data_IF_436098581840
#
_entry.id   IF_436098581840
#
_cell.length_a   1.000
_cell.length_b   1.000
_cell.length_c   1.000
_cell.angle_alpha   90.00
_cell.angle_beta   90.00
_cell.angle_gamma   90.00
#
_symmetry.space_group_name_H-M   'P 1'
#
loop_
_entity.id
_entity.type
_entity.pdbx_description
1 polymer ?
#
# COMPACT_ATOMS: atom_id res chain seq x y z
N UNK A 1 -3.69 2.11 12.13
CA UNK A 1 -3.25 2.42 10.97
C UNK A 1 -4.16 1.89 9.61
N UNK A 2 -3.44 2.47 8.51
CA UNK A 2 -4.08 2.31 7.33
C UNK A 2 -3.62 1.08 6.67
N UNK A 3 -4.64 0.54 5.45
CA UNK A 3 -4.30 -0.02 4.41
C UNK A 3 -4.14 0.07 3.33
N UNK A 4 -3.30 -0.77 2.72
CA UNK A 4 -2.87 -0.25 1.24
C UNK A 4 -2.75 -2.18 0.33
N UNK A 5 -3.27 -2.07 -0.67
CA UNK A 5 -3.05 -2.46 -1.54
C UNK A 5 -2.82 -2.30 -3.00
N UNK A 6 -2.19 -3.06 -3.85
CA UNK A 6 -1.87 -3.15 -5.30
C UNK A 6 -1.97 -4.04 -6.32
N UNK A 7 -2.47 -4.01 -7.28
CA UNK A 7 -2.62 -5.13 -8.15
C UNK A 7 -2.33 -4.83 -9.64
N UNK A 8 -1.78 -5.75 -10.66
CA UNK A 8 -1.55 -5.64 -12.02
C UNK A 8 -1.98 -7.34 -12.46
N UNK A 9 -2.26 -7.12 -13.27
CA UNK A 9 -2.75 -8.75 -14.15
C UNK A 9 -3.28 -8.40 -15.56
N UNK A 10 -4.31 -9.62 -15.56
CA UNK A 10 -5.14 -9.44 -16.61
C UNK A 10 -6.67 -9.29 -16.44
N UNK A 11 -6.99 -9.42 -14.93
CA UNK A 11 -8.39 -8.71 -14.74
C UNK A 11 -8.31 -7.59 -14.07
N UNK A 12 -9.83 -7.14 -13.88
CA UNK A 12 -10.59 -6.05 -13.75
C UNK A 12 -9.77 -5.75 -11.63
N UNK A 13 -9.16 -4.57 -12.04
CA UNK A 13 -8.19 -4.06 -10.85
C UNK A 13 -9.32 -3.82 -9.61
N UNK A 14 -10.22 -2.56 -9.87
CA UNK A 14 -10.87 -2.41 -9.17
C UNK A 14 -11.78 -3.28 -7.85
N UNK A 15 -12.32 -4.35 -8.35
CA UNK A 15 -13.02 -5.86 -7.63
C UNK A 15 -12.13 -6.36 -6.82
N UNK A 16 -10.66 -6.57 -7.57
CA UNK A 16 -10.12 -6.81 -6.09
C UNK A 16 -8.87 -6.32 -5.04
N UNK A 17 -8.59 -4.84 -5.49
CA UNK A 17 -8.83 -3.57 -4.76
C UNK A 17 -10.28 -3.71 -3.50
N UNK A 18 -10.80 -3.59 -3.73
CA UNK A 18 -11.95 -3.23 -2.87
C UNK A 18 -12.26 -4.79 -2.09
N UNK A 19 -12.14 -5.86 -2.52
CA UNK A 19 -11.69 -6.98 -1.85
C UNK A 19 -10.79 -6.98 -1.00
N UNK A 20 -9.34 -6.80 -0.90
CA UNK A 20 -8.71 -6.64 -0.45
C UNK A 20 -8.50 -5.64 0.83
N UNK A 21 -9.06 -3.88 0.28
CA UNK A 21 -9.23 -3.14 1.43
C UNK A 21 -10.41 -3.44 2.29
N UNK A 22 -11.59 -4.56 2.13
CA UNK A 22 -12.61 -5.00 2.97
C UNK A 22 -12.22 -5.48 4.11
N UNK A 23 -10.57 -6.45 3.85
CA UNK A 23 -9.84 -7.19 4.65
C UNK A 23 -9.14 -6.15 5.68
N UNK A 24 -8.83 -4.68 5.15
CA UNK A 24 -8.05 -4.10 5.62
C UNK A 24 -8.90 -2.96 6.45
N UNK A 25 -10.38 -2.97 6.20
CA UNK A 25 -10.74 -2.00 6.98
C UNK A 25 -11.34 -1.63 8.55
N UNK A 26 -10.51 -2.94 9.28
CA UNK A 26 -10.23 -2.91 10.91
C UNK A 26 -9.21 -2.20 10.87
N UNK A 27 -8.28 -1.49 10.11
CA UNK A 27 -7.51 -0.45 10.26
C UNK A 27 -7.27 0.64 10.43
N UNK A 28 -8.24 1.01 9.38
CA UNK A 28 -8.60 2.87 9.33
C UNK A 28 -10.16 2.82 7.86
N UNK A 29 -11.27 3.32 8.79
CA UNK A 29 -12.33 3.38 8.36
C UNK A 29 -12.46 4.81 7.99
N UNK A 30 -11.88 5.85 8.04
CA UNK A 30 -12.28 7.14 7.90
C UNK A 30 -12.45 7.84 6.97
N UNK A 31 -11.72 7.38 5.58
CA UNK A 31 -12.09 7.59 4.01
C UNK A 31 -11.32 6.60 3.60
N UNK A 32 -11.44 5.99 2.24
CA UNK A 32 -11.04 4.77 1.38
C UNK A 32 -11.11 5.96 -0.23
N UNK A 33 -10.09 4.85 -1.30
CA UNK A 33 -10.15 5.38 -2.28
C UNK A 33 -9.53 3.92 -3.29
N UNK A 34 -9.52 4.37 -4.60
CA UNK A 34 -8.78 4.01 -5.02
C UNK A 34 -8.55 4.46 -6.66
N UNK A 35 -7.17 3.93 -6.91
CA UNK A 35 -6.57 4.73 -8.59
C UNK A 35 -6.38 3.74 -9.27
N UNK A 36 -6.98 3.63 -10.61
CA UNK A 36 -7.23 2.39 -11.78
C UNK A 36 -6.70 3.08 -12.72
N UNK A 37 -5.75 2.05 -13.57
CA UNK A 37 -4.89 2.37 -14.61
C UNK A 37 -5.79 1.69 -16.22
N UNK A 38 -6.40 2.36 -17.31
CA UNK A 38 -6.84 2.05 -18.28
C UNK A 38 -5.93 2.18 -19.20
N UNK A 39 -5.58 1.57 -19.81
CA UNK A 39 -4.11 2.49 -20.79
C UNK A 39 -3.55 3.25 -20.39
N UNK A 40 -3.49 4.47 -20.79
CA UNK A 40 -2.62 5.24 -20.07
C UNK A 40 -3.26 6.37 -19.54
N UNK A 41 -4.87 6.13 -18.82
CA UNK A 41 -5.53 6.49 -18.07
C UNK A 41 -5.74 6.08 -16.52
N UNK A 42 -5.10 7.24 -15.58
CA UNK A 42 -5.76 6.94 -14.54
C UNK A 42 -6.89 7.64 -14.05
N UNK A 43 -7.56 6.78 -13.38
CA UNK A 43 -9.22 7.30 -13.06
C UNK A 43 -9.20 7.20 -11.37
N UNK A 44 -9.58 8.25 -10.95
CA UNK A 44 -9.43 7.66 -9.05
C UNK A 44 -10.32 8.09 -8.22
N UNK A 45 -11.04 7.22 -7.71
CA UNK A 45 -12.37 7.02 -7.03
C UNK A 45 -12.16 7.18 -5.26
N UNK A 46 -12.81 8.38 -4.62
CA UNK A 46 -12.55 8.58 -3.52
C UNK A 46 -13.72 8.53 -2.29
N UNK A 47 -14.09 8.39 -1.01
CA UNK A 47 -14.79 8.59 -0.26
C UNK A 47 -14.44 8.79 0.84
N UNK A 48 -15.41 9.55 1.90
CA UNK A 48 -15.31 9.40 3.21
C UNK A 48 -16.13 8.04 3.74
N UNK A 49 -15.63 7.95 4.97
CA UNK A 49 -16.28 6.80 5.93
C UNK A 49 -15.32 5.81 5.43
N UNK A 50 -16.48 4.37 5.07
CA UNK A 50 -15.92 3.23 5.28
C UNK A 50 -16.30 2.58 3.62
N UNK A 51 -15.69 1.63 3.65
CA UNK A 51 -15.26 0.82 2.33
C UNK A 51 -16.53 0.40 1.60
N UNK A 52 -17.39 0.43 2.26
CA UNK A 52 -18.65 -0.04 2.07
C UNK A 52 -19.45 1.58 0.98
N UNK A 53 -19.20 2.70 1.07
CA UNK A 53 -19.19 3.76 0.05
C UNK A 53 -18.62 3.88 -0.84
N UNK A 54 -17.16 3.35 -0.68
CA UNK A 54 -16.15 3.54 -2.28
C UNK A 54 -16.83 1.97 -3.15
N UNK A 55 -17.22 1.30 -2.45
CA UNK A 55 -17.97 0.03 -3.47
C UNK A 55 -19.23 0.24 -3.92
N UNK A 56 -20.36 1.10 -2.76
CA UNK A 56 -21.36 1.79 -3.44
C UNK A 56 -21.23 2.80 -5.33
N UNK A 57 -20.06 3.44 -4.32
CA UNK A 57 -20.05 4.35 -5.58
C UNK A 57 -19.25 4.05 -7.00
N UNK A 58 -18.92 3.12 -7.01
CA UNK A 58 -17.80 2.55 -7.90
C UNK A 58 -18.84 0.83 -8.58
N UNK A 59 -20.21 0.88 -8.04
CA UNK A 59 -21.15 -0.19 -8.47
C UNK A 59 -19.74 -1.64 -8.27
N UNK A 60 -19.56 -1.82 -6.90
CA UNK A 60 -18.05 -2.64 -6.62
C UNK A 60 -16.98 -2.91 -7.67
N UNK A 61 -16.90 -1.54 -8.11
CA UNK A 61 -15.59 -1.34 -9.31
C UNK A 61 -15.77 -1.62 -10.75
N UNK A 62 -17.30 -1.92 -11.00
CA UNK A 62 -17.76 -1.84 -12.27
C UNK A 62 -18.24 -0.73 -13.11
N UNK A 63 -17.64 0.36 -12.13
CA UNK A 63 -17.28 1.52 -13.34
C UNK A 63 -15.89 1.97 -13.17
N UNK A 64 -14.76 1.58 -12.69
CA UNK A 64 -13.77 1.75 -12.70
C UNK A 64 -12.77 1.03 -13.45
N UNK A 65 -12.92 0.85 -14.64
CA UNK A 65 -12.47 -0.35 -15.61
C UNK A 65 -10.92 0.00 -15.59
N UNK A 66 -10.12 -0.96 -15.91
CA UNK A 66 -8.74 -0.77 -16.09
C UNK A 66 -7.97 -2.24 -14.83
N UNK A 67 -6.94 -2.96 -15.29
CA UNK A 67 -6.30 -4.36 -14.97
C UNK A 67 -4.92 -3.72 -14.29
N UNK A 68 -4.63 -2.65 -13.94
CA UNK A 68 -3.73 -2.38 -13.29
C UNK A 68 -4.15 -1.04 -11.71
N UNK A 69 -3.82 -1.68 -10.42
CA UNK A 69 -4.11 -0.12 -9.44
C UNK A 69 -4.03 -0.51 -8.18
N UNK A 70 -4.11 0.87 -7.41
CA UNK A 70 -3.44 0.80 -5.89
C UNK A 70 -5.06 1.16 -5.29
N UNK A 71 -4.94 1.27 -4.30
CA UNK A 71 -6.08 1.29 -2.97
C UNK A 71 -5.63 1.92 -1.99
N UNK A 72 -6.60 2.41 -1.10
CA UNK A 72 -6.05 2.80 0.53
C UNK A 72 -7.41 2.70 1.52
N UNK A 73 -6.97 2.57 2.54
CA UNK A 73 -7.93 2.95 3.43
C UNK A 73 -7.31 3.68 4.34
N UNK A 74 -8.30 4.49 5.20
CA UNK A 74 -7.37 5.91 5.77
C UNK A 74 -7.86 6.30 7.43
N UNK A 75 -6.35 5.78 8.04
CA UNK A 75 -7.14 6.33 9.38
C UNK A 75 -6.50 7.43 9.24
N UNK A 76 -7.02 8.94 9.20
CA UNK A 76 -6.13 9.91 9.22
C UNK A 76 -5.53 10.42 10.72
N UNK A 77 -4.30 11.06 10.04
CA UNK A 77 -2.90 11.56 10.80
C UNK A 77 -2.94 13.21 10.61
N UNK A 78 -2.69 13.26 9.63
CA UNK A 78 -2.82 14.95 8.78
C UNK A 78 -3.71 15.17 8.02
N UNK A 79 -4.24 16.51 8.21
CA UNK A 79 -5.76 16.92 7.46
C UNK A 79 -7.06 16.05 8.38
N UNK A 80 -8.17 16.69 7.80
CA UNK A 80 -9.62 15.92 8.17
C UNK A 80 -9.68 14.84 7.47
N UNK A 81 -10.80 13.99 7.46
CA UNK A 81 -11.69 12.89 6.50
C UNK A 81 -12.63 13.64 5.79
N UNK A 82 -11.35 13.98 4.90
CA UNK A 82 -12.48 14.67 3.56
C UNK A 82 -11.97 13.58 2.41
N UNK A 83 -12.49 14.05 1.29
CA UNK A 83 -12.12 13.33 -0.33
C UNK A 83 -10.65 13.81 -0.25
N UNK A 84 -11.11 15.25 -0.57
CA UNK A 84 -9.15 15.79 -0.94
C UNK A 84 -7.97 14.77 0.01
N UNK A 85 -8.12 14.97 1.25
CA UNK A 85 -7.15 14.28 1.96
C UNK A 85 -7.21 12.31 1.93
N UNK A 86 -8.42 12.11 1.50
CA UNK A 86 -8.24 10.83 1.32
C UNK A 86 -7.16 10.53 0.38
N UNK A 87 -6.55 9.40 0.29
CA UNK A 87 -5.92 8.21 -0.70
C UNK A 87 -6.67 7.83 -2.02
N UNK A 88 -6.34 7.44 -2.85
CA UNK A 88 -4.76 8.07 -3.60
C UNK A 88 -4.56 9.80 -4.18
N UNK A 89 -3.76 10.02 -4.24
CA UNK A 89 -3.54 11.22 -4.36
C UNK A 89 -2.32 11.52 -5.81
N UNK A 90 -2.98 12.26 -6.87
CA UNK A 90 -2.47 12.09 -8.13
C UNK A 90 -1.40 13.49 -8.03
N UNK A 91 -0.76 13.50 -9.09
CA UNK A 91 0.53 14.58 -9.62
C UNK A 91 -0.64 15.80 -10.07
N UNK A 92 0.12 16.96 -10.32
CA UNK A 92 -0.86 18.27 -10.40
C UNK A 92 -0.96 17.49 -12.22
N UNK A 93 -0.23 17.19 -13.03
CA UNK A 93 -0.33 16.56 -14.13
C UNK A 93 -1.25 15.30 -14.58
N UNK A 94 -2.04 14.69 -13.43
CA UNK A 94 -2.41 13.20 -13.37
C UNK A 94 -1.56 12.25 -14.17
N UNK A 95 -0.77 12.26 -14.05
CA UNK A 95 0.15 11.19 -14.54
C UNK A 95 0.54 9.76 -13.83
N UNK A 96 1.00 10.57 -12.60
CA UNK A 96 0.74 9.70 -10.96
C UNK A 96 0.39 9.68 -10.27
N UNK A 97 -0.07 8.44 -9.68
CA UNK A 97 -1.16 7.94 -8.22
C UNK A 97 -0.14 7.52 -6.92
N UNK A 98 -0.18 8.00 -6.10
CA UNK A 98 0.62 6.93 -4.79
C UNK A 98 -0.35 7.17 -3.50
N UNK A 99 -0.75 6.04 -3.21
CA UNK A 99 -0.85 5.69 -1.82
C UNK A 99 0.31 5.39 -0.80
N UNK A 100 -0.29 5.86 0.67
CA UNK A 100 1.30 6.21 1.55
C UNK A 100 0.07 5.81 2.59
N UNK A 101 0.59 4.88 3.31
CA UNK A 101 1.19 4.38 4.84
C UNK A 101 2.29 4.92 6.06
N UNK A 102 1.70 5.58 6.94
CA UNK A 102 3.15 6.02 7.77
C UNK A 102 3.24 7.73 7.87
N UNK A 103 4.25 8.42 8.15
CA UNK A 103 4.25 9.59 8.55
C UNK A 103 5.88 10.61 7.76
N UNK A 104 5.37 11.55 6.55
CA UNK A 104 6.56 12.14 6.54
C UNK A 104 6.93 13.34 7.27
N UNK A 105 8.26 13.30 7.83
CA UNK A 105 8.48 14.11 9.07
C UNK A 105 8.62 15.51 8.66
N UNK A 106 9.79 15.79 7.14
CA UNK A 106 10.22 17.08 7.13
C UNK A 106 9.08 17.34 5.51
N UNK A 107 7.47 16.60 5.47
CA UNK A 107 6.51 17.02 4.57
C UNK A 107 6.36 18.90 4.49
N UNK A 108 6.89 19.63 5.38
CA UNK A 108 6.41 20.89 5.41
C UNK A 108 7.26 21.69 4.74
N UNK A 109 8.56 21.19 5.06
CA UNK A 109 10.11 21.77 3.85
C UNK A 109 9.83 21.25 2.60
N UNK A 110 9.43 20.31 2.11
CA UNK A 110 9.60 19.47 0.66
C UNK A 110 7.83 20.52 0.36
N UNK A 111 7.29 20.71 0.97
CA UNK A 111 5.75 21.55 0.19
C UNK A 111 6.40 22.70 0.05
N UNK A 112 6.86 23.52 0.98
CA UNK A 112 7.28 25.07 0.78
C UNK A 112 8.57 25.09 -0.67
N UNK A 113 8.72 24.00 -0.57
CA UNK A 113 10.20 23.82 -1.92
C UNK A 113 9.28 23.73 -3.19
N UNK A 114 8.57 22.76 -3.02
CA UNK A 114 7.31 22.27 -4.27
C UNK A 114 6.83 23.07 -4.45
N UNK A 115 6.02 24.36 -3.72
CA UNK A 115 5.38 25.19 -3.70
C UNK A 115 5.98 26.60 -4.90
N UNK A 116 6.74 27.09 -4.36
CA UNK A 116 8.30 27.83 -5.39
C UNK A 116 8.37 27.52 -6.52
N UNK A 117 8.40 26.17 -6.21
CA UNK A 117 8.67 25.85 -7.80
C UNK A 117 7.23 25.18 -8.79
N UNK A 118 6.41 25.87 -8.25
CA UNK A 118 5.35 26.10 -9.50
C UNK A 118 3.90 24.69 -8.85
N UNK A 119 4.40 24.03 -7.91
CA UNK A 119 3.31 23.43 -7.71
C UNK A 119 2.15 23.19 -7.03
N UNK A 120 0.97 22.95 -6.76
CA UNK A 120 0.05 23.36 -6.55
C UNK A 120 -1.03 21.94 -5.59
N UNK A 121 -0.91 22.37 -4.36
CA UNK A 121 -1.51 21.13 -3.06
C UNK A 121 -3.32 21.63 -3.07
N UNK A 122 -3.47 20.23 -3.41
CA UNK A 122 -5.54 20.27 -2.77
C UNK A 122 -5.45 19.89 -1.51
N UNK A 123 -4.69 18.89 -1.07
CA UNK A 123 -4.33 18.07 0.37
C UNK A 123 -3.82 19.07 1.53
N UNK A 124 -4.13 18.50 2.82
CA UNK A 124 -3.28 18.85 3.54
C UNK A 124 -2.44 18.16 4.47
N UNK A 125 -2.41 16.95 3.36
CA UNK A 125 -1.80 15.98 3.91
C UNK A 125 -0.34 15.86 3.89
N UNK A 126 0.52 14.50 4.49
CA UNK A 126 1.72 14.96 4.49
C UNK A 126 2.30 14.27 2.84
N UNK A 127 1.12 13.03 2.78
CA UNK A 127 1.39 12.64 1.22
C UNK A 127 1.51 12.93 0.34
N UNK A 128 0.93 14.05 0.25
CA UNK A 128 1.09 15.20 -2.03
C UNK A 128 2.20 15.54 -2.18
N UNK A 129 3.50 15.55 -0.99
CA UNK A 129 4.79 16.02 -1.78
C UNK A 129 5.21 14.84 -1.97
N UNK A 130 5.09 13.96 -1.65
CA UNK A 130 5.58 12.42 -2.63
C UNK A 130 5.00 12.54 -4.07
N UNK A 131 3.91 12.21 -4.29
CA UNK A 131 3.46 12.69 -5.60
C UNK A 131 4.09 13.90 -6.60
N UNK A 132 4.32 14.72 -5.97
CA UNK A 132 4.58 15.69 -6.39
C UNK A 132 6.43 15.72 -6.77
N UNK A 133 6.96 15.38 -6.02
CA UNK A 133 8.50 14.75 -5.75
C UNK A 133 8.65 13.76 -6.98
N UNK A 134 7.71 12.82 -7.29
CA UNK A 134 7.86 11.69 -8.37
C UNK A 134 7.81 12.55 -9.59
N UNK A 135 6.47 13.43 -9.75
CA UNK A 135 6.38 14.27 -10.76
C UNK A 135 7.82 15.12 -11.69
N UNK A 136 8.12 15.38 -10.27
CA UNK A 136 9.28 16.41 -10.67
C UNK A 136 10.66 15.64 -11.09
N UNK A 137 10.99 14.43 -10.42
CA UNK A 137 11.88 13.79 -11.12
C UNK A 137 12.07 12.88 -12.24
N UNK A 138 10.77 12.82 -12.66
CA UNK A 138 10.49 11.98 -13.98
C UNK A 138 10.85 12.25 -14.67
N UNK A 139 11.79 11.64 -15.70
CA UNK A 139 12.29 12.04 -17.11
C UNK A 139 11.91 10.30 -17.77
N UNK A 140 11.11 9.64 -17.65
CA UNK A 140 10.80 8.51 -18.24
C UNK A 140 11.19 6.98 -17.72
N UNK A 141 11.50 7.34 -16.70
CA UNK A 141 12.13 5.92 -15.91
C UNK A 141 11.94 6.23 -14.49
N UNK A 142 10.50 5.47 -14.04
CA UNK A 142 10.25 5.60 -12.83
C UNK A 142 10.68 4.82 -11.35
N UNK A 143 12.07 4.29 -11.49
CA UNK A 143 12.71 3.39 -10.65
C UNK A 143 14.28 4.93 -10.63
N UNK A 144 14.21 5.38 -11.29
CA UNK A 144 15.39 6.72 -10.97
C UNK A 144 14.39 7.78 -10.59
N UNK A 145 12.99 8.62 -10.86
CA UNK A 145 12.33 8.85 -9.90
C UNK A 145 11.72 8.67 -8.50
N UNK A 146 11.72 7.12 -8.38
CA UNK A 146 11.30 6.76 -7.01
C UNK A 146 12.87 7.03 -5.88
N UNK A 147 13.74 6.42 -6.52
CA UNK A 147 15.12 6.71 -5.76
C UNK A 147 15.62 7.98 -5.42
N UNK A 148 15.03 9.25 -6.52
CA UNK A 148 15.53 10.90 -5.85
C UNK A 148 14.75 10.74 -5.23
N UNK A 149 13.30 10.27 -5.15
CA UNK A 149 11.81 10.61 -4.27
C UNK A 149 12.40 10.27 -2.86
N UNK A 150 12.54 8.94 -2.48
CA UNK A 150 13.37 8.53 -1.52
C UNK A 150 13.96 8.88 -0.59
N UNK A 151 15.30 9.57 -1.69
CA UNK A 151 16.68 9.84 -0.75
C UNK A 151 15.95 11.53 -0.17
N UNK A 152 14.93 12.21 -0.83
CA UNK A 152 14.46 13.77 -0.07
C UNK A 152 13.58 13.31 1.33
N UNK A 153 12.63 11.71 1.13
CA UNK A 153 11.85 11.95 2.76
C UNK A 153 12.55 11.41 3.57
N UNK A 154 11.98 11.84 4.58
CA UNK A 154 12.19 11.88 6.39
C UNK A 154 11.23 10.78 6.88
N UNK A 155 10.99 10.18 7.38
CA UNK A 155 10.57 9.34 8.61
C UNK A 155 10.20 8.09 8.42
N UNK A 156 8.66 7.55 8.40
CA UNK A 156 8.49 5.77 8.01
C UNK A 156 7.22 5.80 6.88
N UNK A 157 7.59 5.24 5.86
CA UNK A 157 6.57 4.78 4.80
C UNK A 157 6.44 3.50 4.29
N UNK A 158 5.45 3.20 3.35
CA UNK A 158 5.17 1.99 3.14
C UNK A 158 4.24 3.19 1.13
N UNK A 159 4.53 2.95 0.45
CA UNK A 159 4.63 3.51 -1.27
C UNK A 159 3.68 2.75 -1.72
N UNK A 160 2.52 2.75 -2.70
CA UNK A 160 1.85 2.35 -4.07
C UNK A 160 2.20 3.12 -4.88
N UNK A 161 2.67 3.15 -5.93
CA UNK A 161 2.74 4.04 -7.39
C UNK A 161 2.61 3.34 -8.13
N UNK A 162 1.46 4.04 -9.40
CA UNK A 162 0.99 3.75 -10.71
C UNK A 162 2.00 5.19 -11.43
N UNK A 163 2.00 5.14 -12.78
CA UNK A 163 2.40 5.64 -13.93
C UNK A 163 1.88 5.73 -15.10
N UNK A 164 0.63 6.86 -15.52
CA UNK A 164 0.19 6.50 -16.63
C UNK A 164 1.09 6.27 -18.00
N UNK A 165 2.82 6.73 -17.81
CA UNK A 165 3.42 6.35 -19.15
C UNK A 165 3.90 4.86 -19.30
N UNK A 166 3.78 4.11 -18.05
CA UNK A 166 4.14 2.74 -18.03
C UNK A 166 3.60 2.19 -17.52
N UNK A 167 2.53 1.95 -18.73
CA UNK A 167 0.46 0.98 -18.03
C UNK A 167 1.12 -0.54 -17.58
N UNK A 168 0.92 -0.95 -17.04
CA UNK A 168 0.69 -2.84 -16.52
C UNK A 168 1.83 -2.63 -15.72
N UNK A 169 2.46 -1.36 -14.92
CA UNK A 169 3.18 -1.61 -13.86
C UNK A 169 2.08 -1.38 -12.32
N UNK A 170 3.05 -1.63 -11.76
CA UNK A 170 3.25 -0.73 -10.15
C UNK A 170 3.82 -0.67 -9.22
N UNK A 171 4.34 0.34 -8.82
CA UNK A 171 5.56 0.46 -7.55
C UNK A 171 5.41 -0.15 -6.33
N UNK A 172 6.02 -0.37 -5.54
CA UNK A 172 6.09 -0.55 -4.17
C UNK A 172 7.25 -0.14 -3.25
N UNK A 173 7.36 0.85 -2.42
CA UNK A 173 8.42 1.18 -1.77
C UNK A 173 8.21 1.06 -0.52
N UNK A 174 9.19 0.76 0.61
CA UNK A 174 9.29 0.40 1.94
C UNK A 174 10.33 1.02 2.92
N UNK A 175 9.79 1.90 3.82
CA UNK A 175 10.65 2.10 4.70
C UNK A 175 10.01 2.22 6.14
N UNK A 176 10.76 1.48 7.30
CA UNK A 176 10.04 1.04 8.67
C UNK A 176 8.74 0.88 8.69
N UNK A 177 7.54 1.10 7.82
CA UNK A 177 6.18 0.77 7.61
C UNK A 177 6.03 -0.47 6.52
N UNK A 178 5.02 -1.75 7.07
CA UNK A 178 5.18 -3.15 6.49
C UNK A 178 4.40 -2.88 5.32
N UNK A 179 5.24 -3.38 4.55
CA UNK A 179 4.21 -3.84 2.84
C UNK A 179 5.10 -4.90 2.57
N UNK A 180 4.40 -5.90 1.67
CA UNK A 180 4.80 -7.09 0.99
C UNK A 180 4.11 -7.47 -0.60
N UNK A 181 4.99 -8.09 -0.95
CA UNK A 181 4.74 -8.58 -2.41
C UNK A 181 4.10 -10.04 -2.41
N UNK A 182 2.65 -10.12 -3.93
CA UNK A 182 2.37 -10.65 -3.24
C UNK A 182 2.24 -11.61 -4.96
N UNK A 183 2.97 -13.08 -4.88
CA UNK A 183 3.23 -13.57 -6.57
C UNK A 183 2.38 -14.66 -7.12
N UNK A 184 1.73 -14.27 -7.63
CA UNK A 184 0.45 -14.68 -8.72
C UNK A 184 1.19 -15.24 -9.97
N UNK A 185 -0.10 -16.07 -10.64
CA UNK A 185 0.31 -16.55 -12.33
C UNK A 185 -0.36 -15.43 -13.13
N UNK A 186 0.78 -14.57 -13.93
CA UNK A 186 -0.07 -13.68 -14.59
C UNK A 186 -0.92 -12.61 -14.46
N UNK A 187 -0.05 -12.24 -12.53
CA UNK A 187 -0.75 -11.10 -11.70
C UNK A 187 0.10 -10.94 -11.03
N UNK A 188 0.49 -10.02 -10.32
CA UNK A 188 1.07 -9.46 -8.77
C UNK A 188 0.62 -8.46 -8.19
N UNK A 189 0.97 -8.47 -6.68
CA UNK A 189 0.18 -7.90 -5.90
C UNK A 189 1.19 -7.18 -4.87
N UNK A 190 0.63 -6.50 -3.92
CA UNK A 190 1.34 -5.58 -2.94
C UNK A 190 0.57 -5.25 -1.75
N UNK A 191 0.41 -5.52 -0.84
CA UNK A 191 -0.35 -4.74 0.50
C UNK A 191 0.13 -4.86 1.75
N UNK A 192 -0.51 -4.23 2.59
CA UNK A 192 0.52 -3.51 3.60
C UNK A 192 0.51 -4.57 4.91
N UNK A 193 -0.88 -5.69 4.57
CA UNK A 193 -0.66 -7.04 5.35
C UNK A 193 -1.17 -8.32 4.56
N UNK A 194 -0.50 -9.24 5.06
CA UNK A 194 -0.70 -10.64 4.28
C UNK A 194 -2.03 -10.87 3.93
N UNK A 195 -3.42 -10.45 5.25
CA UNK A 195 -4.62 -10.82 5.35
C UNK A 195 -5.45 -10.36 3.70
N UNK A 196 -4.59 -9.18 3.04
CA UNK A 196 -5.57 -8.54 2.05
C UNK A 196 -5.50 -9.56 0.74
N UNK A 197 -4.13 -10.65 1.13
CA UNK A 197 -3.58 -11.10 -0.50
C UNK A 197 -4.00 -12.55 -0.40
N UNK A 198 -4.34 -13.31 0.72
CA UNK A 198 -4.03 -14.64 1.40
C UNK A 198 -4.97 -15.73 0.52
N UNK A 199 -6.24 -14.78 -0.17
CA UNK A 199 -7.24 -14.99 -1.20
C UNK A 199 -6.74 -15.46 -2.25
N UNK A 200 -6.21 -14.28 -2.67
CA UNK A 200 -5.42 -14.49 -4.31
C UNK A 200 -3.98 -15.17 -4.51
N UNK A 201 -3.29 -14.91 -3.78
CA UNK A 201 -2.23 -16.01 -3.38
C UNK A 201 -1.60 -16.26 -1.90
N UNK A 202 -0.47 -17.28 -1.90
CA UNK A 202 -0.12 -17.70 -0.78
C UNK A 202 1.49 -17.16 -0.96
N UNK A 203 1.86 -17.05 -1.72
CA UNK A 203 3.29 -17.01 -2.07
C UNK A 203 3.79 -15.24 -2.09
N UNK A 204 4.80 -15.02 -1.06
CA UNK A 204 4.61 -13.52 -0.59
C UNK A 204 6.71 -13.48 -0.75
N UNK A 205 6.96 -11.98 -0.92
CA UNK A 205 8.53 -11.84 -1.00
C UNK A 205 8.07 -10.42 0.25
N UNK A 206 9.04 -10.23 0.92
CA UNK A 206 8.77 -9.05 2.09
C UNK A 206 9.38 -8.20 1.90
N UNK A 207 9.61 -7.06 1.72
CA UNK A 207 10.49 -6.04 1.66
C UNK A 207 11.17 -5.67 2.78
N UNK A 208 12.35 -5.17 2.72
CA UNK A 208 13.02 -4.55 3.66
C UNK A 208 13.27 -3.13 3.46
N UNK A 209 13.45 -2.74 4.95
CA UNK A 209 13.47 -0.94 4.59
C UNK A 209 14.44 -0.47 3.78
N UNK A 210 14.45 0.80 2.84
CA UNK A 210 15.24 0.90 1.48
C UNK A 210 15.10 0.27 0.45
N UNK A 211 14.25 -0.73 0.30
CA UNK A 211 13.82 -1.69 -0.63
C UNK A 211 12.84 -0.77 -1.45
N UNK A 212 12.97 -1.27 -2.53
CA UNK A 212 11.69 -0.60 -3.60
C UNK A 212 11.49 -2.09 -4.67
N UNK A 213 9.79 -2.47 -4.98
CA UNK A 213 9.52 -2.97 -6.19
C UNK A 213 9.41 -2.58 -7.36
N UNK A 214 9.17 -3.35 -8.85
CA UNK A 214 9.23 -3.03 -9.83
C UNK A 214 8.29 -4.56 -10.08
N UNK A 215 6.62 -4.00 -10.16
CA UNK A 215 5.67 -5.43 -10.35
C UNK A 215 5.14 -4.77 -11.92
N UNK A 216 5.05 -6.18 -12.21
CA UNK A 216 4.37 -6.30 -14.05
C UNK A 216 3.75 -7.70 -13.55
N UNK A 217 2.55 -7.79 -14.33
CA UNK A 217 1.83 -9.44 -14.66
C UNK A 217 2.60 -10.65 -14.68
N UNK A 218 3.83 -10.06 -15.20
CA UNK A 218 4.56 -11.27 -15.21
C UNK A 218 5.58 -11.77 -14.68
N UNK A 219 6.32 -10.15 -13.89
CA UNK A 219 7.14 -10.15 -13.48
C UNK A 219 7.39 -9.34 -12.06
N UNK A 220 8.18 -9.38 -10.96
CA UNK A 220 8.45 -8.39 -9.70
C UNK A 220 10.02 -8.61 -10.11
N UNK A 221 10.67 -7.55 -9.92
CA UNK A 221 12.08 -6.64 -9.28
C UNK A 221 12.08 -6.14 -8.34
N UNK A 222 13.05 -6.16 -7.59
CA UNK A 222 12.86 -5.77 -6.33
C UNK A 222 15.24 -4.89 -6.26
N UNK A 223 14.89 -4.19 -5.98
CA UNK A 223 15.93 -3.11 -5.93
C UNK A 223 16.17 -2.33 -4.27
N UNK A 224 17.59 -2.28 -4.30
CA UNK A 224 18.02 -1.95 -3.28
C UNK A 224 17.76 -0.09 -3.12
N UNK A 225 18.49 0.39 -1.91
CA UNK A 225 18.50 1.82 -1.99
C UNK A 225 19.39 2.61 -2.20
N UNK A 226 20.34 1.68 -3.46
CA UNK A 226 21.27 2.41 -4.36
C UNK A 226 20.75 2.13 -5.75
N UNK A 227 19.52 1.43 -6.00
CA UNK A 227 18.88 0.69 -7.29
C UNK A 227 19.53 0.00 -7.78
N UNK A 228 20.16 -1.20 -6.90
CA UNK A 228 20.98 -2.34 -7.23
C UNK A 228 19.54 -3.15 -7.12
N UNK A 229 19.46 -4.09 -8.31
CA UNK A 229 18.64 -5.20 -8.94
C UNK A 229 19.03 -6.42 -7.54
N UNK A 230 18.14 -6.70 -6.43
CA UNK A 230 18.12 -8.00 -5.49
C UNK A 230 17.55 -8.98 -5.91
N UNK A 231 17.81 -10.05 -5.51
CA UNK A 231 16.89 -11.33 -5.60
C UNK A 231 16.79 -11.60 -4.05
N UNK A 232 15.16 -12.01 -3.82
CA UNK A 232 14.46 -11.98 -2.60
C UNK A 232 14.10 -13.56 -2.76
N UNK A 233 13.87 -14.19 -1.60
CA UNK A 233 13.02 -15.65 -1.42
C UNK A 233 11.59 -15.61 -1.56
N UNK A 234 10.47 -15.97 -2.26
CA UNK A 234 9.49 -16.17 -2.14
C UNK A 234 9.45 -17.19 -0.98
N UNK A 235 8.38 -16.66 -0.31
CA UNK A 235 7.76 -17.64 1.19
C UNK A 235 6.34 -17.95 1.23
N UNK A 236 6.20 -18.93 1.18
CA UNK A 236 5.01 -19.39 1.23
C UNK A 236 4.11 -19.45 2.39
N UNK A 237 3.05 -18.75 2.56
CA UNK A 237 1.97 -18.46 4.28
C UNK A 237 1.22 -19.95 4.32
N UNK A 238 2.02 -20.58 5.10
CA UNK A 238 0.97 -22.00 5.71
C UNK A 238 0.05 -21.87 6.70
N UNK A 239 -0.26 -20.76 7.30
CA UNK A 239 -0.99 -20.47 8.31
C UNK A 239 -2.43 -20.42 7.58
N UNK A 240 -3.58 -20.84 8.67
CA UNK A 240 -5.13 -20.90 7.60
C UNK A 240 -5.75 -19.81 7.93
N UNK A 241 -6.32 -19.03 6.86
CA UNK A 241 -6.87 -17.72 6.64
C UNK A 241 -7.82 -17.84 7.67
N UNK A 242 -8.66 -18.64 7.96
CA UNK A 242 -9.43 -18.59 9.18
C UNK A 242 -9.28 -18.04 10.26
N UNK A 243 -7.83 -18.42 10.68
CA UNK A 243 -7.05 -18.02 11.95
C UNK A 243 -6.82 -15.88 11.46
N UNK A 244 -6.96 -15.98 10.90
CA UNK A 244 -6.87 -14.51 10.63
C UNK A 244 -7.82 -13.48 10.54
N UNK A 245 -9.38 -14.46 10.06
CA UNK A 245 -10.84 -13.64 10.40
C UNK A 245 -11.06 -13.66 12.06
N UNK A 246 -12.44 -13.40 12.07
CA UNK A 246 -13.20 -13.24 13.58
C UNK A 246 -13.08 -14.11 14.35
N UNK A 247 -13.11 -15.66 13.55
CA UNK A 247 -13.41 -16.93 14.45
C UNK A 247 -14.58 -17.00 15.08
N UNK A 248 -15.43 -16.08 15.33
CA UNK A 248 -16.44 -16.48 15.70
C UNK A 248 -17.00 -15.12 16.58
N UNK A 249 -15.73 -14.69 17.23
CA UNK A 249 -16.09 -13.21 17.66
C UNK A 249 -16.59 -12.00 17.01
N UNK A 250 -17.42 -11.13 17.61
CA UNK A 250 -18.50 -9.91 17.12
C UNK A 250 -17.35 -8.80 16.56
N UNK A 251 -15.92 -8.44 17.74
CA UNK A 251 -15.15 -7.79 17.22
C UNK A 251 -13.38 -8.75 17.14
N UNK A 252 -12.48 -7.93 16.19
CA UNK A 252 -11.50 -8.31 16.09
C UNK A 252 -10.62 -8.15 17.46
N UNK A 253 -10.65 -6.94 18.15
CA UNK A 253 -10.26 -6.69 19.27
C UNK A 253 -10.78 -7.84 20.12
N UNK A 254 -11.75 -8.26 20.71
CA UNK A 254 -12.61 -9.42 21.38
C UNK A 254 -11.50 -10.50 21.00
N UNK A 255 -11.34 -11.29 19.88
CA UNK A 255 -10.50 -12.27 19.62
C UNK A 255 -9.24 -12.19 19.80
N UNK A 256 -8.84 -10.85 19.69
CA UNK A 256 -7.40 -10.23 20.18
C UNK A 256 -7.03 -10.40 21.45
N UNK A 257 -7.90 -10.38 22.61
CA UNK A 257 -8.22 -10.08 23.67
C UNK A 257 -8.00 -11.77 24.31
N UNK A 258 -8.58 -12.29 23.70
CA UNK A 258 -8.64 -13.79 23.92
C UNK A 258 -7.52 -15.22 23.59
N UNK A 259 -6.88 -14.05 22.30
CA UNK A 259 -5.77 -15.20 21.91
C UNK A 259 -4.83 -14.57 22.27
N UNK A 260 -4.13 -13.74 23.28
CA UNK A 260 -3.27 -13.30 24.11
C UNK A 260 -2.39 -13.88 24.94
N UNK A 261 -3.34 -15.04 25.48
CA UNK A 261 -2.32 -15.77 26.85
C UNK A 261 -1.98 -16.93 25.64
N UNK A 262 -2.24 -17.68 24.38
CA UNK A 262 -1.56 -18.47 23.37
C UNK A 262 -0.76 -18.02 22.68
N UNK A 263 -0.74 -16.61 22.40
CA UNK A 263 0.20 -15.77 21.83
C UNK A 263 1.37 -15.15 22.44
N UNK A 264 1.04 -15.46 24.01
CA UNK A 264 2.41 -14.74 24.99
C UNK A 264 3.22 -15.91 25.43
N UNK A 265 2.43 -17.18 25.37
CA UNK A 265 3.01 -18.56 25.38
C UNK A 265 3.86 -18.95 24.44
N UNK A 266 3.13 -18.72 22.99
CA UNK A 266 4.12 -18.84 22.09
C UNK A 266 5.53 -18.43 21.95
N UNK A 267 5.18 -16.82 22.09
CA UNK A 267 6.54 -16.41 22.14
C UNK A 267 7.18 -16.76 23.52
N UNK A 268 6.67 -16.83 24.01
CA UNK A 268 7.86 -17.20 25.73
C UNK A 268 8.47 -18.60 25.80
N UNK A 269 7.67 -19.78 25.23
CA UNK A 269 7.96 -21.16 25.51
C UNK A 269 9.10 -21.64 24.54
N UNK A 270 9.65 -20.88 23.37
CA UNK A 270 11.07 -21.43 22.69
C UNK A 270 12.09 -20.54 23.55
N UNK A 271 11.80 -20.14 24.19
CA UNK A 271 13.49 -18.59 25.29
C UNK A 271 12.96 -18.94 26.62
N UNK A 272 12.15 -20.30 27.35
CA UNK A 272 12.87 -20.80 28.58
C UNK A 272 12.90 -22.48 27.71
N UNK A 273 14.28 -22.69 28.52
CA UNK A 273 15.14 -24.00 28.28
C UNK A 273 15.19 -24.54 29.56
N UNK A 274 14.70 -25.61 30.47
CA UNK A 274 15.12 -26.03 31.68
C UNK A 274 14.45 -25.21 33.06
N UNK A 275 13.65 -24.06 32.72
CA UNK A 275 12.73 -23.11 33.96
C UNK A 275 13.94 -21.96 34.20
N UNK A 276 14.86 -21.81 33.20
CA UNK A 276 15.67 -20.80 32.58
C UNK A 276 14.76 -20.38 31.66
N UNK A 277 14.86 -18.55 31.90
CA UNK A 277 14.65 -17.63 30.35
C UNK A 277 16.06 -17.45 29.55
N UNK A 278 16.04 -17.80 28.73
CA UNK A 278 16.84 -17.74 27.42
C UNK A 278 16.84 -16.18 26.58
N UNK A 279 17.57 -15.22 26.80
CA UNK A 279 17.63 -14.01 25.99
C UNK A 279 18.42 -14.25 24.97
#
# INVERSE_FOLDING_TARGET
MCGIVGFTGAQSAAPLLLDGLKKLEYRGYDSAGIAVMDGQKITVSKVTGRIANLCEKTQDGADVPGSTGIGHTRWATHGAPTEENAHPHLSNDGRFAVVHNGIIENYMQLRDELIRDGYHFESETDTEVIVHLIEMYYRGNMRKALLKTTNRLQGSYALGVICSEEPGKIYAVREASPLILGVGIGENYFASDVTALVNHTRNVIYLEDGEFAELSCETIKIFDCTGQEIRKKVTRILWDVQAAEKGGYEHFMLKEIMEQPGAVKATIAPRIKEGKGVF
#
